data_IF_419092929864
#
_entry.id   IF_419092929864
#
_cell.length_a   1.000
_cell.length_b   1.000
_cell.length_c   1.000
_cell.angle_alpha   90.00
_cell.angle_beta   90.00
_cell.angle_gamma   90.00
#
_symmetry.space_group_name_H-M   'P 1'
#
loop_
_entity.id
_entity.type
_entity.pdbx_description
1 polymer ?
#
# COMPACT_ATOMS: atom_id res chain seq x y z
N UNK A 1 22.93 33.25 23.62
CA UNK A 1 21.67 32.51 23.78
C UNK A 1 21.35 31.46 22.73
N UNK A 2 21.44 30.39 23.17
CA UNK A 2 21.36 29.34 22.44
C UNK A 2 19.89 29.09 22.61
N UNK A 3 18.37 29.17 21.77
CA UNK A 3 17.42 28.79 21.89
C UNK A 3 17.27 27.34 22.22
N UNK A 4 16.28 26.72 23.15
CA UNK A 4 16.01 25.63 22.98
C UNK A 4 15.45 25.03 21.90
N UNK A 5 15.93 23.88 21.46
CA UNK A 5 15.33 22.89 20.46
C UNK A 5 14.25 22.51 21.10
N UNK A 6 13.36 22.86 20.48
CA UNK A 6 12.12 22.14 20.76
C UNK A 6 12.16 20.94 20.49
N UNK A 7 12.02 19.55 21.03
CA UNK A 7 12.49 18.27 21.02
C UNK A 7 11.09 17.58 20.25
N UNK A 8 11.17 17.41 19.04
CA UNK A 8 9.86 16.86 18.39
C UNK A 8 9.83 15.47 19.02
N UNK A 9 8.76 15.29 19.71
CA UNK A 9 8.53 14.18 20.11
C UNK A 9 7.63 13.54 18.68
N UNK A 10 8.86 12.40 18.96
CA UNK A 10 8.97 10.95 17.64
C UNK A 10 7.54 10.64 17.89
N UNK A 11 6.76 10.37 16.76
CA UNK A 11 5.33 10.19 16.88
C UNK A 11 5.40 8.92 17.39
N UNK A 12 3.91 8.37 18.89
CA UNK A 12 4.28 7.42 19.33
C UNK A 12 3.50 6.37 18.69
N UNK A 13 4.26 5.01 18.65
CA UNK A 13 3.69 4.17 18.04
C UNK A 13 2.97 3.23 18.71
N UNK A 14 1.82 2.59 18.38
CA UNK A 14 0.79 1.41 18.76
C UNK A 14 1.80 0.63 19.68
N UNK A 15 0.86 0.50 20.80
CA UNK A 15 1.49 -0.74 21.62
C UNK A 15 1.37 -2.32 21.49
N UNK A 16 0.33 -1.86 19.72
CA UNK A 16 -0.04 -3.88 19.24
C UNK A 16 0.46 -3.04 17.50
N UNK A 17 0.93 -3.99 17.05
CA UNK A 17 0.43 -3.87 15.30
C UNK A 17 -1.20 -3.78 15.27
N UNK A 18 -1.96 -4.57 16.18
CA UNK A 18 -3.47 -4.32 15.16
C UNK A 18 -3.56 -2.93 15.43
N UNK A 19 -3.42 -2.20 16.10
CA UNK A 19 -3.42 -0.68 16.63
C UNK A 19 -3.33 -0.04 14.90
N UNK A 20 -2.80 -0.38 14.81
CA UNK A 20 -2.24 0.51 12.38
C UNK A 20 -4.00 -0.06 12.11
N UNK A 21 -5.13 -0.79 12.73
CA UNK A 21 -5.97 -0.65 11.94
C UNK A 21 -6.96 0.28 11.91
N UNK A 22 -6.74 1.16 13.97
CA UNK A 22 -7.91 1.95 14.26
C UNK A 22 -7.86 3.04 13.96
N UNK A 23 -8.62 3.75 13.40
CA UNK A 23 -8.53 5.14 13.26
C UNK A 23 -8.20 6.10 14.22
N UNK A 24 -8.60 5.84 15.37
CA UNK A 24 -8.62 6.42 16.60
C UNK A 24 -6.76 6.65 16.65
N UNK A 25 -5.74 5.21 16.14
CA UNK A 25 -4.59 5.62 16.38
C UNK A 25 -4.33 6.79 15.23
N UNK A 26 -4.61 6.92 13.85
CA UNK A 26 -4.14 7.59 13.16
C UNK A 26 -4.35 9.53 13.49
N UNK A 27 -5.75 9.47 13.80
CA UNK A 27 -6.26 10.53 14.31
C UNK A 27 -5.41 11.22 15.65
N UNK A 28 -4.97 10.11 16.14
CA UNK A 28 -3.88 10.97 17.25
C UNK A 28 -2.74 11.15 16.71
N UNK A 29 -1.57 10.07 15.91
CA UNK A 29 -0.74 10.51 15.06
C UNK A 29 -1.03 11.85 14.20
N UNK A 30 -1.91 12.17 13.37
CA UNK A 30 -1.93 13.17 12.75
C UNK A 30 -2.46 14.75 13.33
N UNK A 31 -2.35 14.58 14.64
CA UNK A 31 -2.54 15.93 15.47
C UNK A 31 -0.74 16.68 14.82
N UNK A 32 -1.96 17.83 14.56
CA UNK A 32 -0.56 18.70 13.83
C UNK A 32 0.02 18.61 12.63
N UNK A 33 -0.66 17.46 11.85
CA UNK A 33 -0.03 17.11 10.34
C UNK A 33 -0.05 18.30 9.22
N UNK A 34 -0.88 19.13 9.50
CA UNK A 34 -0.89 20.60 8.94
C UNK A 34 1.05 21.39 8.53
N UNK A 35 1.32 21.46 10.04
CA UNK A 35 2.53 22.06 10.19
C UNK A 35 3.62 21.06 10.96
N UNK A 36 3.45 20.22 10.41
CA UNK A 36 4.84 18.84 10.33
C UNK A 36 5.47 18.63 9.20
N UNK A 37 6.20 17.83 9.30
CA UNK A 37 6.70 17.61 7.75
C UNK A 37 5.88 16.00 7.16
N UNK A 38 5.85 16.31 5.80
CA UNK A 38 5.41 14.94 5.40
C UNK A 38 6.00 13.73 5.90
N UNK A 39 5.49 12.93 5.62
CA UNK A 39 5.70 11.45 6.27
C UNK A 39 5.43 10.59 5.66
N UNK A 40 6.73 9.89 4.46
CA UNK A 40 6.61 8.87 3.78
C UNK A 40 7.00 7.17 4.02
N UNK A 41 6.19 6.14 4.28
CA UNK A 41 5.89 5.00 4.68
C UNK A 41 6.70 4.25 3.19
N UNK A 42 7.22 3.20 3.17
CA UNK A 42 7.84 2.82 2.02
C UNK A 42 8.16 3.18 0.78
N UNK A 43 9.19 4.15 1.21
CA UNK A 43 9.97 5.70 0.33
C UNK A 43 9.00 6.73 0.31
N UNK A 44 9.94 7.81 -0.39
CA UNK A 44 9.29 9.08 -0.76
C UNK A 44 8.96 8.33 -2.39
N UNK A 45 8.11 10.24 -3.29
CA UNK A 45 8.23 9.73 -4.43
C UNK A 45 9.40 8.97 -5.29
N UNK A 46 10.60 10.24 -4.86
CA UNK A 46 11.83 9.69 -5.05
C UNK A 46 12.18 8.22 -5.32
N UNK A 47 12.21 7.27 -4.37
CA UNK A 47 12.26 5.74 -4.07
C UNK A 47 11.59 4.91 -5.43
N UNK A 48 10.64 5.42 -5.87
CA UNK A 48 9.60 4.57 -6.71
C UNK A 48 9.49 5.21 -8.13
N UNK A 49 9.57 6.43 -8.06
CA UNK A 49 9.34 7.61 -9.30
C UNK A 49 9.58 6.54 -10.62
N UNK A 50 10.57 6.37 -10.72
CA UNK A 50 11.66 5.63 -11.95
C UNK A 50 10.90 4.09 -12.84
N UNK A 51 10.03 3.64 -11.91
CA UNK A 51 9.10 2.61 -12.01
C UNK A 51 7.45 2.83 -12.37
N UNK A 52 7.01 4.46 -11.23
CA UNK A 52 5.30 4.85 -11.39
C UNK A 52 5.55 5.64 -12.58
N UNK A 53 5.88 6.64 -13.08
CA UNK A 53 5.92 7.39 -14.11
C UNK A 53 5.46 7.04 -15.31
N UNK A 54 6.19 6.08 -16.02
CA UNK A 54 6.01 5.44 -16.90
C UNK A 54 5.05 5.09 -17.67
N UNK A 55 4.15 4.62 -16.72
CA UNK A 55 2.64 4.10 -16.16
C UNK A 55 1.48 5.16 -15.89
N UNK A 56 2.00 6.23 -15.86
CA UNK A 56 0.83 7.47 -15.90
C UNK A 56 1.13 8.00 -17.00
N UNK A 57 0.09 9.34 -17.54
CA UNK A 57 -0.45 9.96 -17.81
C UNK A 57 -0.06 11.59 -17.54
N UNK A 58 -0.14 12.64 -17.87
CA UNK A 58 -0.85 14.03 -17.11
C UNK A 58 -2.14 14.39 -17.20
N UNK A 59 -3.08 13.03 -18.13
CA UNK A 59 -4.81 13.44 -18.08
C UNK A 59 -5.29 12.64 -17.36
N UNK A 60 -4.79 11.36 -16.67
CA UNK A 60 -4.84 10.29 -15.89
C UNK A 60 -5.71 11.23 -14.72
N UNK A 61 -6.70 10.90 -14.03
CA UNK A 61 -7.87 11.00 -12.74
C UNK A 61 -7.21 9.66 -12.00
N UNK A 62 -6.03 10.62 -11.03
CA UNK A 62 -5.56 9.78 -10.11
C UNK A 62 -6.58 9.55 -8.70
N UNK A 63 -6.64 8.31 -8.29
CA UNK A 63 -6.77 8.31 -6.43
C UNK A 63 -5.71 7.57 -5.71
N UNK A 64 -5.44 8.36 -4.60
CA UNK A 64 -4.65 8.15 -3.68
C UNK A 64 -5.21 7.72 -2.58
N UNK A 65 -5.35 5.87 -2.21
CA UNK A 65 -5.81 5.17 -0.99
C UNK A 65 -5.19 5.76 0.13
N UNK A 66 -5.32 5.84 1.38
CA UNK A 66 -4.59 5.69 2.80
C UNK A 66 -3.60 7.20 2.77
N UNK A 67 -3.76 7.97 2.26
CA UNK A 67 -2.84 9.11 1.47
C UNK A 67 -1.95 9.83 2.79
N UNK A 68 -2.68 9.35 4.39
CA UNK A 68 -1.85 9.90 5.49
C UNK A 68 -1.31 11.60 4.77
N UNK A 69 -0.40 11.66 5.88
CA UNK A 69 0.49 12.90 5.33
C UNK A 69 1.85 12.93 4.36
N UNK A 70 1.78 11.98 3.52
CA UNK A 70 2.76 12.09 2.69
C UNK A 70 2.80 12.95 1.35
N UNK A 71 4.40 12.92 0.95
CA UNK A 71 4.01 13.71 0.05
C UNK A 71 3.65 13.79 -1.30
N UNK A 72 3.04 12.55 -1.42
CA UNK A 72 3.03 11.53 -2.73
C UNK A 72 1.95 12.17 -3.71
N UNK A 73 1.21 13.18 -3.29
CA UNK A 73 -0.24 13.70 -3.99
C UNK A 73 0.53 14.68 -4.47
N UNK A 74 1.32 15.88 -3.61
CA UNK A 74 1.80 16.84 -4.06
C UNK A 74 2.90 16.83 -4.93
N UNK A 75 3.81 15.31 -5.06
CA UNK A 75 4.82 15.11 -6.01
C UNK A 75 4.31 14.95 -7.01
N UNK A 76 3.12 14.17 -7.40
CA UNK A 76 2.49 13.94 -8.79
C UNK A 76 2.24 15.23 -9.20
N UNK A 77 1.54 15.92 -8.74
CA UNK A 77 1.31 17.64 -8.97
C UNK A 77 2.57 18.10 -9.86
N UNK A 78 3.53 18.33 -8.53
CA UNK A 78 5.07 18.76 -9.07
C UNK A 78 5.35 18.02 -10.69
N UNK A 79 5.24 17.18 -10.59
CA UNK A 79 5.34 15.46 -11.90
C UNK A 79 4.02 16.08 -13.19
N UNK A 80 3.59 17.03 -12.94
CA UNK A 80 2.87 17.09 -14.50
C UNK A 80 1.53 16.09 -14.18
N UNK A 81 1.50 15.56 -12.93
CA UNK A 81 0.00 14.74 -13.10
C UNK A 81 -1.08 15.78 -11.92
N UNK A 82 -2.12 16.53 -12.76
CA UNK A 82 -2.31 17.44 -11.60
C UNK A 82 -4.16 17.16 -11.08
N UNK A 83 -4.75 15.79 -11.55
CA UNK A 83 -6.18 15.26 -11.11
C UNK A 83 -5.96 14.64 -9.87
N UNK A 84 -5.60 15.08 -8.99
CA UNK A 84 -4.95 13.76 -7.56
C UNK A 84 -6.16 14.20 -6.57
N UNK A 85 -7.08 13.34 -6.55
CA UNK A 85 -8.21 13.44 -5.25
C UNK A 85 -6.95 11.68 -4.05
N UNK A 86 -6.99 12.54 -3.01
CA UNK A 86 -6.30 11.81 -2.17
C UNK A 86 -7.71 11.44 -0.95
N UNK A 87 -7.58 10.07 -0.47
CA UNK A 87 -8.53 9.83 0.40
C UNK A 87 -8.27 8.98 1.59
N UNK A 88 -8.56 9.46 3.20
CA UNK A 88 -7.87 8.74 4.27
C UNK A 88 -9.05 8.63 5.20
N UNK A 89 -9.13 7.37 5.71
CA UNK A 89 -10.55 7.15 6.67
C UNK A 89 -10.20 8.33 8.23
N UNK A 90 -8.97 8.95 8.56
CA UNK A 90 -8.74 9.99 9.57
C UNK A 90 -9.21 11.12 8.74
N UNK A 91 -10.02 11.88 9.43
CA UNK A 91 -11.03 13.43 9.28
C UNK A 91 -9.71 14.73 9.66
N UNK A 92 -8.70 14.03 10.63
CA UNK A 92 -7.84 14.97 11.53
C UNK A 92 -6.87 15.11 10.20
N UNK A 93 -6.49 14.17 9.14
CA UNK A 93 -5.44 13.91 8.35
C UNK A 93 -5.41 14.77 7.27
N UNK A 94 -7.10 14.14 6.88
CA UNK A 94 -7.73 14.90 5.63
C UNK A 94 -7.51 16.54 6.07
N UNK A 95 -8.20 17.00 6.73
CA UNK A 95 -8.43 18.46 7.16
C UNK A 95 -7.24 19.28 7.33
N UNK A 96 -5.60 18.65 7.49
CA UNK A 96 -4.53 18.62 7.98
C UNK A 96 -3.98 18.98 6.18
N UNK A 97 -4.32 18.25 5.61
CA UNK A 97 -3.87 18.06 3.84
C UNK A 97 -4.42 19.50 2.79
N UNK A 98 -5.79 19.50 3.40
CA UNK A 98 -6.25 20.58 2.42
C UNK A 98 -5.61 21.88 3.66
N UNK A 99 -5.09 21.86 4.31
CA UNK A 99 -5.09 22.97 5.39
C UNK A 99 -3.19 23.60 4.47
N UNK A 100 -2.50 22.60 4.63
CA UNK A 100 -1.24 22.21 4.43
C UNK A 100 -1.44 22.63 2.15
N UNK A 101 -2.18 22.03 1.36
CA UNK A 101 -1.84 22.21 0.59
C UNK A 101 -2.93 22.96 -0.13
N UNK A 102 -3.32 23.92 0.58
CA UNK A 102 -4.65 25.06 -0.54
C UNK A 102 -4.14 25.98 -1.07
N UNK A 103 -2.64 26.20 -1.14
CA UNK A 103 -1.95 26.45 -2.23
C UNK A 103 -2.20 25.63 -3.90
N UNK A 104 -2.47 24.82 -3.99
CA UNK A 104 -2.89 23.29 -4.47
C UNK A 104 -4.24 22.87 -5.01
N UNK A 105 -5.14 24.10 -5.83
CA UNK A 105 -6.66 23.91 -5.93
C UNK A 105 -7.05 22.85 -6.78
N UNK A 106 -5.81 22.25 -7.24
CA UNK A 106 -6.39 20.79 -8.50
C UNK A 106 -6.08 19.38 -7.66
N UNK A 107 -5.51 19.87 -6.17
CA UNK A 107 -5.23 18.47 -5.13
C UNK A 107 -6.92 18.12 -4.32
N UNK A 108 -7.41 17.06 -4.55
CA UNK A 108 -8.77 16.90 -3.49
C UNK A 108 -7.94 16.36 -2.69
N UNK A 109 -9.07 16.69 -1.24
CA UNK A 109 -9.13 15.77 -0.32
C UNK A 109 -10.33 15.03 0.52
N UNK A 110 -10.24 13.81 0.92
CA UNK A 110 -11.81 13.18 1.20
C UNK A 110 -11.36 12.68 2.22
N UNK A 111 -12.54 13.05 3.24
CA UNK A 111 -12.49 11.74 4.07
C UNK A 111 -13.51 10.55 3.59
N UNK A 112 -12.65 9.39 3.98
CA UNK A 112 -13.32 7.85 3.10
C UNK A 112 -12.79 7.06 3.37
N UNK A 113 -13.56 5.93 3.61
CA UNK A 113 -13.02 4.63 4.40
C UNK A 113 -12.69 4.04 2.59
N UNK A 114 -11.50 3.59 2.46
CA UNK A 114 -11.49 2.98 1.30
C UNK A 114 -12.08 1.45 0.82
N UNK A 115 -12.58 0.78 1.91
CA UNK A 115 -13.83 -0.38 1.68
C UNK A 115 -14.41 0.03 1.14
N UNK A 116 -15.28 1.62 1.00
CA UNK A 116 -15.88 2.05 0.74
C UNK A 116 -15.73 3.20 -0.21
N UNK A 117 -15.67 3.07 -1.33
CA UNK A 117 -15.81 4.07 -2.20
C UNK A 117 -16.73 5.17 -2.63
N UNK A 118 -16.66 6.51 -2.49
CA UNK A 118 -18.19 7.16 -2.30
C UNK A 118 -17.79 7.93 -3.58
N UNK A 119 -17.29 7.08 -4.79
CA UNK A 119 -17.09 7.67 -6.15
C UNK A 119 -17.99 6.44 -7.21
N UNK A 120 -18.29 7.25 -8.23
CA UNK A 120 -18.90 6.47 -9.16
C UNK A 120 -18.34 5.57 -10.16
N UNK A 121 -18.82 4.29 -10.20
CA UNK A 121 -17.84 3.32 -11.23
C UNK A 121 -17.19 4.24 -12.34
N UNK A 122 -16.14 3.50 -12.38
CA UNK A 122 -15.17 4.06 -13.39
C UNK A 122 -15.06 5.50 -13.29
N UNK A 123 -14.52 6.21 -12.25
CA UNK A 123 -14.36 7.27 -12.51
C UNK A 123 -12.77 7.74 -12.50
N UNK A 124 -12.28 6.61 -12.21
CA UNK A 124 -10.97 6.94 -12.25
C UNK A 124 -9.77 6.53 -13.32
N UNK A 125 -8.73 6.69 -13.45
CA UNK A 125 -7.94 6.17 -14.88
C UNK A 125 -6.84 5.36 -14.07
N UNK A 126 -6.60 5.81 -12.84
CA UNK A 126 -5.12 5.21 -11.93
C UNK A 126 -5.91 5.40 -10.61
N UNK A 127 -5.24 3.94 -9.74
CA UNK A 127 -5.96 4.58 -8.20
C UNK A 127 -4.37 3.77 -8.09
N UNK A 128 -3.90 4.48 -6.57
CA UNK A 128 -2.62 4.15 -6.37
C UNK A 128 -3.12 4.25 -4.11
N UNK A 129 -1.98 3.00 -4.20
CA UNK A 129 -2.19 2.79 -2.64
C UNK A 129 -0.45 2.99 -1.98
N UNK A 130 -0.32 3.41 -1.20
CA UNK A 130 1.07 2.69 -0.36
C UNK A 130 0.96 3.05 1.38
N UNK A 131 1.30 1.46 1.71
CA UNK A 131 0.75 1.15 2.85
C UNK A 131 -0.53 0.66 3.63
N UNK A 132 -1.40 1.48 2.74
CA UNK A 132 -2.83 1.35 3.00
C UNK A 132 -2.99 0.02 3.64
N UNK A 133 -3.37 -0.80 2.56
CA UNK A 133 -3.69 -2.07 3.17
C UNK A 133 -2.37 -3.07 3.65
N UNK A 134 -1.50 -2.11 4.33
CA UNK A 134 -0.65 -3.04 5.15
C UNK A 134 -0.97 -2.84 6.43
N UNK A 135 -1.25 -1.45 6.60
CA UNK A 135 -2.26 -0.93 8.02
C UNK A 135 -3.18 -1.82 8.07
N UNK A 136 -4.51 -2.37 6.95
CA UNK A 136 -5.55 -3.16 7.36
C UNK A 136 -4.84 -4.77 7.74
N UNK A 137 -4.13 -5.18 7.51
CA UNK A 137 -2.91 -6.24 7.48
C UNK A 137 -2.30 -6.89 8.77
N UNK A 138 -2.24 -5.27 9.33
CA UNK A 138 -1.40 -5.62 10.61
C UNK A 138 -2.11 -6.23 11.75
N UNK A 139 -1.28 -6.66 12.02
CA UNK A 139 -0.91 -7.54 13.55
C UNK A 139 -1.82 -8.96 13.19
N UNK A 140 -1.81 -9.68 11.89
CA UNK A 140 -2.03 -11.02 11.46
C UNK A 140 -1.07 -11.64 12.77
N UNK A 141 -1.70 -12.78 12.74
CA UNK A 141 -0.64 -13.71 13.94
C UNK A 141 0.61 -14.65 13.27
N UNK A 142 -0.23 -15.19 11.97
CA UNK A 142 0.77 -15.58 11.29
C UNK A 142 0.50 -14.96 9.80
N UNK A 143 1.94 -14.56 9.21
CA UNK A 143 1.89 -13.76 7.73
C UNK A 143 1.67 -15.00 6.59
N UNK A 144 1.61 -16.31 7.12
CA UNK A 144 1.47 -17.37 6.00
C UNK A 144 -0.23 -17.63 5.94
N UNK A 145 -1.12 -17.14 7.63
CA UNK A 145 -2.57 -17.91 6.95
C UNK A 145 -2.79 -16.35 7.75
N UNK A 146 -3.46 -15.57 6.81
CA UNK A 146 -4.43 -14.06 6.71
C UNK A 146 -6.11 -15.17 7.50
N UNK A 147 -6.22 -14.11 8.53
CA UNK A 147 -7.35 -14.00 9.16
C UNK A 147 -8.70 -13.94 7.97
N UNK A 148 -10.00 -14.52 8.56
CA UNK A 148 -10.87 -14.10 7.89
C UNK A 148 -11.35 -12.95 7.33
N UNK A 149 -11.05 -12.02 8.59
CA UNK A 149 -11.56 -10.62 8.49
C UNK A 149 -10.21 -9.95 7.49
N UNK A 150 -9.06 -10.20 7.61
CA UNK A 150 -8.21 -10.00 6.95
C UNK A 150 -8.41 -9.77 5.59
N UNK A 151 -8.72 -11.51 5.03
CA UNK A 151 -8.77 -11.71 3.47
C UNK A 151 -10.69 -10.74 3.10
N UNK A 152 -11.61 -10.57 4.24
CA UNK A 152 -12.46 -9.81 3.47
C UNK A 152 -12.37 -8.58 3.57
N UNK A 153 -11.72 -7.76 4.58
CA UNK A 153 -11.30 -6.18 4.34
C UNK A 153 -10.68 -5.82 3.26
N UNK A 154 -9.69 -6.52 2.72
CA UNK A 154 -8.79 -6.27 1.90
C UNK A 154 -9.62 -6.75 -0.02
N UNK A 155 -10.42 -7.62 0.40
CA UNK A 155 -11.11 -7.57 -0.69
C UNK A 155 -11.86 -6.88 -0.97
N UNK A 156 -12.58 -6.35 0.18
CA UNK A 156 -13.73 -5.07 0.00
C UNK A 156 -12.97 -3.69 -0.88
N UNK A 157 -11.94 -3.19 -0.21
CA UNK A 157 -11.27 -2.65 -0.96
C UNK A 157 -10.42 -2.32 -2.27
N UNK A 158 -10.14 -3.67 -2.78
CA UNK A 158 -9.33 -4.31 -3.85
C UNK A 158 -10.62 -4.51 -4.82
N UNK A 159 -11.68 -4.37 -4.49
CA UNK A 159 -13.41 -5.02 -5.33
C UNK A 159 -13.78 -3.31 -5.66
N UNK A 160 -13.90 -2.51 -4.91
CA UNK A 160 -13.83 -0.65 -4.70
C UNK A 160 -13.21 -0.26 -5.91
N UNK A 161 -12.14 -0.59 -5.83
CA UNK A 161 -10.93 0.03 -6.75
C UNK A 161 -11.09 -0.51 -8.06
N UNK A 162 -11.54 -1.96 -8.30
CA UNK A 162 -11.99 -2.46 -9.38
C UNK A 162 -13.11 -1.42 -10.11
N UNK A 163 -13.81 -1.41 -9.04
CA UNK A 163 -15.15 -0.65 -9.10
C UNK A 163 -14.88 0.77 -9.93
N UNK A 164 -14.33 1.72 -9.25
CA UNK A 164 -13.81 2.79 -9.33
C UNK A 164 -13.31 2.95 -10.91
N UNK A 165 -12.45 2.00 -11.09
CA UNK A 165 -11.74 2.34 -12.18
C UNK A 165 -12.42 2.03 -13.43
N UNK A 166 -11.79 2.68 -15.05
CA UNK A 166 -11.93 2.83 -15.97
C UNK A 166 -12.05 1.06 -16.08
N UNK A 167 -12.55 0.75 -17.74
CA UNK A 167 -12.23 -0.14 -18.82
C UNK A 167 -10.55 0.20 -18.71
N UNK A 168 -9.71 -0.48 -19.12
CA UNK A 168 -7.85 -0.10 -19.18
C UNK A 168 -7.07 0.89 -18.00
N UNK A 169 -8.25 0.87 -16.77
CA UNK A 169 -7.40 1.56 -15.80
C UNK A 169 -6.14 0.83 -15.26
N UNK A 170 -5.76 1.00 -13.99
CA UNK A 170 -4.43 1.06 -13.38
C UNK A 170 -4.64 1.28 -11.81
N UNK A 171 -4.46 0.03 -11.03
CA UNK A 171 -4.38 -0.34 -9.84
C UNK A 171 -3.16 0.09 -9.60
N UNK A 172 -2.19 0.62 -8.67
CA UNK A 172 -0.84 0.37 -8.43
C UNK A 172 -0.25 0.75 -6.73
N UNK A 173 0.14 -0.65 -6.41
CA UNK A 173 0.47 -0.68 -5.04
C UNK A 173 1.51 -0.59 -4.21
N UNK A 174 1.96 -0.13 -3.41
CA UNK A 174 3.35 0.06 -2.60
C UNK A 174 3.74 -0.85 -1.35
N UNK A 175 4.14 -1.50 -0.94
CA UNK A 175 3.78 -2.49 0.46
C UNK A 175 5.48 -2.85 0.64
N UNK A 176 5.51 -3.57 1.63
CA UNK A 176 7.07 -4.22 2.57
C UNK A 176 6.43 -5.49 2.29
N UNK A 177 5.44 -6.07 1.93
CA UNK A 177 4.86 -7.32 1.82
C UNK A 177 5.19 -7.73 0.57
N UNK A 178 6.10 -9.04 0.20
CA UNK A 178 7.12 -9.94 -0.92
C UNK A 178 5.43 -10.40 -1.50
N UNK A 179 5.73 -10.54 -2.84
CA UNK A 179 4.60 -11.49 -3.50
C UNK A 179 4.19 -13.56 -3.49
N UNK A 180 5.29 -13.59 -2.62
CA UNK A 180 4.43 -15.04 -1.64
C UNK A 180 3.18 -14.50 -0.28
N UNK A 181 3.60 -13.18 0.15
CA UNK A 181 2.38 -12.81 1.03
C UNK A 181 1.44 -12.12 0.61
N UNK A 182 1.35 -11.23 -0.84
CA UNK A 182 0.77 -10.37 -0.81
C UNK A 182 -0.03 -10.89 -2.57
N UNK A 183 0.60 -11.45 -3.51
CA UNK A 183 -0.22 -12.08 -4.71
C UNK A 183 -1.34 -12.14 -4.84
N UNK A 184 -1.47 -13.25 -3.66
CA UNK A 184 -2.78 -14.19 -3.24
C UNK A 184 -3.88 -13.06 -2.82
N UNK A 185 -3.73 -12.07 -2.68
CA UNK A 185 -4.67 -10.71 -2.21
C UNK A 185 -5.39 -10.57 -3.62
N UNK A 186 -4.13 -9.80 -4.65
CA UNK A 186 -4.58 -9.16 -6.04
C UNK A 186 -4.76 -10.31 -7.57
N UNK A 187 -4.09 -11.48 -7.04
CA UNK A 187 -4.60 -12.52 -8.20
C UNK A 187 -5.95 -13.17 -7.94
N UNK A 188 -7.41 -12.39 -7.55
CA UNK A 188 -8.70 -12.97 -7.89
C UNK A 188 -9.11 -12.21 -9.16
N UNK A 189 -9.74 -13.31 -9.74
CA UNK A 189 -10.12 -13.55 -11.46
C UNK A 189 -11.28 -12.02 -11.49
N UNK A 190 -12.12 -12.12 -10.17
CA UNK A 190 -13.37 -11.06 -10.40
C UNK A 190 -12.49 -9.55 -10.72
N UNK A 191 -11.71 -9.32 -10.26
CA UNK A 191 -11.10 -7.84 -9.97
C UNK A 191 -10.83 -7.55 -11.96
N UNK A 192 -10.61 -8.36 -12.78
CA UNK A 192 -10.24 -8.60 -13.88
C UNK A 192 -9.11 -7.43 -14.25
N UNK A 193 -8.20 -7.70 -14.09
CA UNK A 193 -6.80 -6.78 -14.23
C UNK A 193 -5.58 -8.44 -14.27
N UNK A 194 -4.42 -8.25 -14.77
CA UNK A 194 -3.28 -8.82 -14.88
C UNK A 194 -2.78 -8.18 -13.63
N UNK A 195 -1.52 -8.66 -13.37
CA UNK A 195 -0.39 -8.20 -12.28
C UNK A 195 1.09 -8.61 -12.42
N UNK A 196 1.69 -7.74 -12.75
CA UNK A 196 3.32 -7.12 -12.24
C UNK A 196 3.74 -6.77 -11.16
N UNK A 197 5.08 -7.32 -10.80
CA UNK A 197 5.72 -6.83 -9.55
C UNK A 197 7.15 -6.36 -9.90
N UNK A 198 7.43 -5.35 -9.25
CA UNK A 198 8.85 -4.71 -9.34
C UNK A 198 9.60 -4.45 -7.65
N UNK A 199 10.40 -4.33 -7.42
CA UNK A 199 11.35 -4.07 -6.13
C UNK A 199 11.66 -2.46 -6.38
N UNK A 200 11.58 -1.95 -5.06
CA UNK A 200 12.26 -0.36 -5.25
C UNK A 200 12.67 -0.15 -3.78
N UNK A 201 13.49 1.03 -3.35
CA UNK A 201 14.09 1.22 -2.82
C UNK A 201 15.41 0.67 -2.26
N UNK A 202 15.70 1.43 -0.84
CA UNK A 202 17.11 0.99 -0.08
C UNK A 202 17.15 -0.55 -0.02
N UNK A 203 18.22 -1.45 -0.52
CA UNK A 203 18.16 -2.68 -0.59
C UNK A 203 17.43 -3.91 -1.51
N UNK A 204 16.27 -3.03 -2.14
CA UNK A 204 15.54 -3.58 -3.26
C UNK A 204 14.06 -4.22 -1.91
N UNK A 205 13.99 -3.54 -0.59
CA UNK A 205 13.17 -4.34 0.38
C UNK A 205 11.98 -3.78 0.30
N UNK A 206 11.08 -2.86 -0.59
CA UNK A 206 10.05 -2.72 -0.85
C UNK A 206 10.01 -3.12 -2.22
N UNK A 207 8.21 -3.46 -2.06
CA UNK A 207 7.52 -4.07 -3.54
C UNK A 207 6.35 -2.92 -3.94
N UNK A 208 6.43 -3.35 -5.18
CA UNK A 208 5.53 -2.45 -6.32
C UNK A 208 4.79 -3.14 -7.12
N UNK A 209 3.20 -3.24 -6.83
CA UNK A 209 2.47 -4.11 -7.47
C UNK A 209 1.74 -3.09 -8.85
N UNK A 210 1.51 -3.85 -9.99
CA UNK A 210 0.83 -3.10 -11.01
C UNK A 210 -0.16 -4.02 -11.64
N UNK A 211 -1.53 -3.53 -11.65
CA UNK A 211 -2.40 -4.08 -12.17
C UNK A 211 -3.60 -3.09 -13.41
N UNK A 212 -4.03 -3.70 -14.23
CA UNK A 212 -3.96 -3.06 -14.79
C UNK A 212 -5.47 -4.20 -15.96
N UNK A 213 -6.26 -3.20 -15.13
CA UNK A 213 -8.13 -3.61 -15.97
C UNK A 213 -7.56 -4.18 -17.43
N UNK A 214 -8.73 -5.37 -17.79
CA UNK A 214 -8.41 -5.81 -19.12
C UNK A 214 -7.19 -7.17 -19.38
N UNK A 215 -6.34 -6.91 -18.32
CA UNK A 215 -5.44 -7.90 -18.49
C UNK A 215 -5.54 -8.85 -17.72
N UNK A 216 -5.32 -10.18 -18.37
CA UNK A 216 -5.30 -11.86 -17.45
C UNK A 216 -4.03 -12.32 -16.31
N UNK A 217 -4.46 -12.48 -15.32
CA UNK A 217 -3.98 -13.51 -14.42
C UNK A 217 -2.89 -14.72 -15.35
N UNK A 218 -1.87 -14.66 -14.62
CA UNK A 218 -1.04 -16.26 -15.46
C UNK A 218 -1.83 -17.36 -13.70
N UNK A 219 -2.07 -18.11 -14.54
CA UNK A 219 -2.11 -19.88 -13.66
C UNK A 219 -1.53 -20.20 -12.69
N UNK A 220 -0.66 -19.57 -12.28
CA UNK A 220 0.40 -19.46 -10.93
C UNK A 220 -0.13 -18.40 -9.83
N UNK A 221 -0.28 -17.14 -10.42
CA UNK A 221 -0.85 -16.06 -9.70
C UNK A 221 -2.35 -16.51 -9.15
N UNK A 222 -2.85 -16.67 -10.04
CA UNK A 222 -4.57 -17.51 -9.59
C UNK A 222 -4.55 -18.61 -8.49
N UNK A 223 -3.52 -19.68 -9.16
CA UNK A 223 -3.51 -20.45 -7.77
C UNK A 223 -2.98 -19.83 -6.76
N UNK A 224 -1.95 -19.22 -6.30
CA UNK A 224 -1.94 -18.47 -4.91
C UNK A 224 -3.33 -17.55 -4.31
N UNK A 225 -3.83 -17.20 -5.33
CA UNK A 225 -5.24 -16.55 -5.68
C UNK A 225 -6.15 -17.68 -4.66
N UNK A 226 -6.45 -18.30 -5.25
CA UNK A 226 -7.53 -19.61 -4.79
C UNK A 226 -7.38 -19.87 -3.59
N UNK A 227 -5.94 -20.12 -2.90
CA UNK A 227 -4.92 -20.53 -1.69
C UNK A 227 -5.60 -19.41 -0.20
N UNK A 228 -6.10 -18.09 -0.86
CA UNK A 228 -6.61 -16.99 0.32
C UNK A 228 -7.72 -17.75 0.88
N UNK A 229 -8.71 -18.13 -0.36
CA UNK A 229 -9.97 -19.08 0.03
C UNK A 229 -10.31 -20.48 0.63
N UNK A 230 -8.98 -21.26 0.66
CA UNK A 230 -8.81 -22.36 1.13
C UNK A 230 -8.46 -22.61 2.97
N UNK A 231 -9.16 -23.26 3.30
CA UNK A 231 -8.45 -23.93 4.69
C UNK A 231 -7.26 -23.97 4.86
N UNK A 232 -6.87 -23.36 6.22
CA UNK A 232 -5.38 -23.71 6.60
C UNK A 232 -5.10 -24.83 6.12
N UNK A 233 -3.97 -25.33 5.23
CA UNK A 233 -3.53 -26.56 5.50
C UNK A 233 -2.81 -27.24 6.63
N UNK A 234 -3.12 -28.53 7.34
CA UNK A 234 -2.58 -29.40 8.51
C UNK A 234 -1.25 -28.99 8.08
N UNK A 235 -0.10 -28.46 9.51
CA UNK A 235 0.97 -28.80 9.37
C UNK A 235 1.61 -30.01 8.31
N UNK A 236 2.57 -29.70 7.20
CA UNK A 236 2.80 -30.67 6.72
C UNK A 236 3.51 -31.63 8.37
N UNK A 237 3.90 -32.84 8.24
CA UNK A 237 4.91 -33.18 9.75
C UNK A 237 5.94 -32.97 8.86
N UNK A 238 6.88 -32.32 10.18
CA UNK A 238 8.20 -31.75 10.29
C UNK A 238 9.34 -32.75 9.54
N UNK A 239 9.18 -32.24 8.66
CA UNK A 239 11.00 -32.90 7.54
C UNK A 239 11.97 -32.85 8.49
N UNK A 240 12.18 -33.36 9.36
CA UNK A 240 13.40 -33.33 9.64
C UNK A 240 14.24 -33.51 8.69
N UNK A 241 14.76 -32.26 8.63
CA UNK A 241 16.25 -32.24 7.97
C UNK A 241 17.16 -33.24 8.24
N UNK A 242 17.91 -34.47 7.80
CA UNK A 242 19.01 -34.44 8.35
C UNK A 242 19.97 -33.87 8.67
N UNK A 243 20.35 -33.58 9.67
CA UNK A 243 21.71 -32.70 10.31
C UNK A 243 22.75 -33.85 9.75
N UNK A 244 23.12 -33.62 8.49
CA UNK A 244 24.60 -34.22 8.04
C UNK A 244 24.69 -32.82 8.46
N UNK A 245 26.28 -33.26 9.66
CA UNK A 245 27.01 -32.34 10.52
C UNK A 245 28.15 -31.75 9.22
N UNK A 246 27.68 -31.25 8.20
CA UNK A 246 28.51 -30.38 7.22
C UNK A 246 28.43 -29.26 6.74
N UNK A 247 28.15 -27.71 7.47
CA UNK A 247 27.65 -26.73 7.15
C UNK A 247 29.32 -26.03 7.33
N UNK A 248 29.96 -26.73 6.21
CA UNK A 248 31.45 -26.22 5.77
C UNK A 248 31.47 -25.91 4.31
N UNK A 249 30.63 -25.54 3.77
CA UNK A 249 30.29 -25.52 2.50
C UNK A 249 30.76 -24.02 1.72
N UNK A 250 30.24 -22.71 3.33
CA UNK A 250 30.66 -21.30 3.24
C UNK A 250 32.08 -21.16 2.86
N UNK A 251 32.82 -21.73 3.82
CA UNK A 251 34.22 -21.92 4.15
C UNK A 251 35.10 -22.24 2.68
N UNK A 252 34.46 -23.13 1.78
CA UNK A 252 35.03 -23.46 0.63
C UNK A 252 35.28 -22.41 -1.03
N UNK A 253 34.64 -21.57 -0.39
CA UNK A 253 34.38 -20.41 -1.73
C UNK A 253 35.82 -19.45 -1.66
N UNK A 254 36.63 -20.02 -2.36
CA UNK A 254 38.05 -19.19 -2.48
C UNK A 254 37.31 -18.10 -3.49
N UNK A 255 37.51 -16.77 -3.60
CA UNK A 255 37.45 -15.39 -3.75
C UNK A 255 38.90 -15.02 -4.75
#
# INVERSE_FOLDING_TARGET
MASPEAGRAQPKLPERNCGYREVQYWDQRYQGAADSAPYDWFGDFSSFRALLEPELRPEDRILVLGCGNSALSYELFLGGFPDVTSVDYSSVVVAAMQARYAHVPQLRWETMDARQLDFPSASFDVVLEKGTLDALLAGERDPWTVSSEGVRTVDQVLSEVSRVLVPGGRFISMTSAAPHFRTRHYAQACYGWSLRHATYGSGFHFHLYLMHKGGELSVAQLALGAQILSPPRPPTSPCFLQDSDHEDFLSAIQL
#
